data_IF_706945566908
#
_entry.id   IF_706945566908
#
_cell.length_a   1.000
_cell.length_b   1.000
_cell.length_c   1.000
_cell.angle_alpha   90.00
_cell.angle_beta   90.00
_cell.angle_gamma   90.00
#
_symmetry.space_group_name_H-M   'P 1'
#
loop_
_entity.id
_entity.type
_entity.pdbx_description
1 polymer ?
#
# COMPACT_ATOMS: atom_id res chain seq x y z
N UNK A 1 6.96 -15.97 -6.81
CA UNK A 1 6.86 -15.02 -7.69
C UNK A 1 8.30 -15.12 -8.87
N UNK A 2 8.17 -15.32 -9.87
CA UNK A 2 9.11 -15.16 -10.86
C UNK A 2 9.61 -13.93 -11.11
N UNK A 3 10.84 -13.30 -10.91
CA UNK A 3 11.44 -12.24 -11.30
C UNK A 3 10.99 -11.49 -11.51
N UNK A 4 10.65 -11.82 -13.17
CA UNK A 4 10.03 -10.79 -14.11
C UNK A 4 9.12 -9.94 -13.21
N UNK A 5 8.01 -11.19 -12.52
CA UNK A 5 6.37 -10.12 -12.34
C UNK A 5 7.19 -9.50 -10.67
N UNK A 6 8.17 -9.46 -10.09
CA UNK A 6 8.53 -8.53 -9.18
C UNK A 6 9.47 -7.26 -9.80
N UNK A 7 9.93 -7.38 -10.69
CA UNK A 7 10.44 -6.15 -11.63
C UNK A 7 9.04 -5.25 -12.34
N UNK A 8 8.40 -6.15 -12.58
CA UNK A 8 6.81 -5.61 -13.01
C UNK A 8 6.19 -4.88 -12.11
N UNK A 9 5.94 -5.21 -10.57
CA UNK A 9 5.46 -4.57 -10.12
C UNK A 9 6.28 -3.54 -9.19
N UNK A 10 7.40 -3.63 -8.94
CA UNK A 10 8.71 -2.75 -8.62
C UNK A 10 8.67 -1.54 -9.68
N UNK A 11 8.95 -1.92 -10.74
CA UNK A 11 8.01 -0.58 -12.04
C UNK A 11 7.19 0.17 -11.68
N UNK A 12 5.97 -0.45 -11.48
CA UNK A 12 4.31 0.22 -11.52
C UNK A 12 4.73 1.48 -9.41
N UNK A 13 5.24 0.61 -8.66
CA UNK A 13 5.63 1.09 -7.35
C UNK A 13 6.37 2.75 -7.59
N UNK A 14 7.59 2.25 -8.68
CA UNK A 14 8.69 3.34 -9.03
C UNK A 14 7.60 4.74 -9.25
N UNK A 15 7.12 3.98 -10.88
CA UNK A 15 6.05 4.81 -11.50
C UNK A 15 5.26 5.64 -10.36
N UNK A 16 4.60 5.39 -9.65
CA UNK A 16 3.32 5.54 -8.78
C UNK A 16 3.99 6.24 -7.72
N UNK A 17 4.90 6.58 -6.89
CA UNK A 17 5.80 7.49 -5.88
C UNK A 17 6.58 8.10 -7.21
N UNK A 18 6.53 8.46 -7.92
CA UNK A 18 7.25 9.60 -9.05
C UNK A 18 6.05 10.44 -9.55
N UNK A 19 4.76 9.76 -9.54
CA UNK A 19 3.53 10.62 -9.95
C UNK A 19 3.19 11.35 -8.92
N UNK A 20 3.43 10.89 -7.22
CA UNK A 20 2.55 11.45 -5.94
C UNK A 20 3.82 12.26 -6.09
N UNK A 21 5.15 11.98 -6.01
CA UNK A 21 6.18 13.22 -5.71
C UNK A 21 6.03 14.47 -6.96
N UNK A 22 5.70 13.88 -8.20
CA UNK A 22 5.41 15.10 -8.92
C UNK A 22 4.00 16.10 -8.50
N UNK A 23 2.92 15.54 -8.07
CA UNK A 23 2.11 15.58 -7.51
C UNK A 23 2.10 16.91 -6.53
N UNK A 24 3.21 16.19 -5.38
CA UNK A 24 3.48 17.32 -4.54
C UNK A 24 4.19 18.18 -4.78
N UNK A 25 5.04 18.45 -6.07
CA UNK A 25 5.81 19.73 -6.17
C UNK A 25 4.65 20.43 -6.70
N UNK A 26 3.69 20.19 -7.82
CA UNK A 26 2.81 21.03 -8.85
C UNK A 26 1.31 21.48 -7.47
N UNK A 27 1.92 20.79 -6.12
CA UNK A 27 0.28 21.41 -5.64
C UNK A 27 0.71 22.52 -5.09
N UNK A 28 -0.21 23.66 -5.44
CA UNK A 28 0.33 25.16 -4.59
C UNK A 28 0.41 24.85 -3.16
N UNK A 29 1.37 25.81 -2.77
CA UNK A 29 1.68 25.85 -0.81
C UNK A 29 0.31 26.29 0.01
N UNK A 30 -0.97 26.61 -0.66
CA UNK A 30 -2.05 26.88 -0.43
C UNK A 30 -3.19 25.70 0.14
N UNK A 31 -2.87 24.71 -0.43
CA UNK A 31 -3.42 23.23 -0.54
C UNK A 31 -2.74 22.41 0.07
N UNK A 32 -1.20 22.98 0.41
CA UNK A 32 -0.36 22.04 1.70
C UNK A 32 -0.64 22.43 3.22
N UNK A 33 -2.33 21.60 3.42
CA UNK A 33 -2.23 21.81 4.99
C UNK A 33 -1.39 20.86 5.52
N UNK A 34 -1.25 20.78 6.88
CA UNK A 34 -0.67 19.60 7.70
C UNK A 34 -1.20 18.23 7.22
N UNK A 35 -2.67 17.89 7.02
CA UNK A 35 -3.06 16.67 6.94
C UNK A 35 -2.57 15.81 5.31
N UNK A 36 -2.32 16.98 4.66
CA UNK A 36 -1.78 17.11 2.95
C UNK A 36 -0.17 15.44 3.56
N UNK A 37 1.02 16.39 3.90
CA UNK A 37 2.28 15.81 5.12
C UNK A 37 2.35 14.14 5.49
N UNK A 38 1.20 14.51 6.25
CA UNK A 38 0.40 13.12 7.10
C UNK A 38 -0.05 12.04 6.14
N UNK A 39 -0.66 12.34 4.86
CA UNK A 39 -1.12 11.41 4.21
C UNK A 39 -0.08 10.50 3.24
N UNK A 40 0.42 11.90 3.15
CA UNK A 40 1.31 11.69 2.12
C UNK A 40 3.03 11.03 2.50
N UNK A 41 2.82 10.75 3.84
CA UNK A 41 3.58 9.75 4.89
C UNK A 41 3.15 8.52 5.27
N UNK A 42 1.68 8.27 4.70
CA UNK A 42 0.85 7.24 5.07
C UNK A 42 1.09 6.17 4.06
N UNK A 43 0.95 7.27 2.60
CA UNK A 43 1.27 6.37 1.17
C UNK A 43 2.25 6.34 1.33
N UNK A 44 3.55 6.88 1.52
CA UNK A 44 5.04 6.30 1.17
C UNK A 44 4.69 5.02 2.30
N UNK A 45 4.73 4.74 3.41
CA UNK A 45 4.42 3.82 4.09
C UNK A 45 4.33 2.61 3.85
N UNK A 46 2.65 2.82 2.79
CA UNK A 46 1.99 1.67 1.96
C UNK A 46 3.43 1.14 1.19
N UNK A 47 3.83 2.10 0.41
CA UNK A 47 4.49 1.66 -0.97
C UNK A 47 5.84 1.10 -0.21
N UNK A 48 6.21 1.46 0.68
CA UNK A 48 7.53 0.57 1.25
C UNK A 48 7.44 -0.95 1.72
N UNK A 49 5.91 -0.80 2.47
CA UNK A 49 5.60 -2.09 2.75
C UNK A 49 5.12 -3.22 1.95
N UNK A 50 4.44 -2.76 0.54
CA UNK A 50 4.56 -3.12 -0.50
C UNK A 50 5.72 -3.92 -1.24
N UNK A 51 6.58 -2.92 -1.54
CA UNK A 51 8.24 -2.90 -2.09
C UNK A 51 8.47 -4.23 -1.19
N UNK A 52 8.39 -4.48 0.27
CA UNK A 52 9.24 -5.08 1.21
C UNK A 52 8.45 -6.48 0.83
N UNK A 53 7.48 -6.31 0.74
CA UNK A 53 6.56 -7.59 0.78
C UNK A 53 6.33 -8.34 -0.94
N UNK A 54 7.44 -7.76 -1.69
CA UNK A 54 7.60 -7.97 -2.73
C UNK A 54 8.83 -8.85 -2.78
N UNK A 55 10.20 -8.36 -2.46
CA UNK A 55 10.86 -8.33 -2.51
C UNK A 55 11.58 -9.41 -1.36
N UNK A 56 11.07 -9.67 -0.21
CA UNK A 56 11.82 -9.99 1.03
C UNK A 56 10.46 -11.22 1.77
N UNK A 57 10.61 -12.10 1.69
CA UNK A 57 10.33 -12.93 1.82
C UNK A 57 9.59 -13.39 3.37
N UNK A 58 10.59 -13.20 4.06
CA UNK A 58 10.55 -13.07 5.58
C UNK A 58 10.15 -12.26 6.03
N UNK A 59 9.83 -10.99 5.77
CA UNK A 59 9.51 -9.50 5.89
C UNK A 59 8.06 -9.79 5.82
N UNK A 60 6.93 -10.66 4.83
CA UNK A 60 5.85 -10.42 4.37
C UNK A 60 5.09 -10.33 5.52
N UNK A 61 4.92 -10.77 6.88
CA UNK A 61 4.32 -10.46 7.70
C UNK A 61 3.59 -8.83 8.50
N UNK A 62 5.57 -8.33 8.62
CA UNK A 62 5.91 -7.40 8.66
C UNK A 62 5.23 -6.33 7.95
N UNK A 63 5.35 -7.00 6.65
CA UNK A 63 4.89 -5.50 5.09
C UNK A 63 3.54 -5.71 5.26
N UNK A 64 2.65 -6.75 5.60
CA UNK A 64 1.54 -6.88 6.03
C UNK A 64 1.10 -5.91 6.95
N UNK A 65 1.07 -6.02 7.81
CA UNK A 65 1.13 -5.13 8.99
C UNK A 65 0.96 -3.40 8.63
N UNK A 66 2.21 -3.37 8.17
CA UNK A 66 2.63 -1.91 7.49
C UNK A 66 1.39 -1.33 6.07
N UNK A 67 0.91 -2.31 5.68
CA UNK A 67 0.01 -1.92 5.16
C UNK A 67 -1.50 -1.97 5.60
N UNK A 68 -1.73 -3.16 6.22
CA UNK A 68 -2.95 -2.64 7.19
C UNK A 68 -2.86 -1.28 8.39
N UNK A 69 -1.52 -0.66 9.08
CA UNK A 69 -1.91 0.11 9.73
C UNK A 69 -1.98 1.72 8.31
N UNK A 70 -1.53 1.50 7.27
CA UNK A 70 -1.67 2.27 6.37
C UNK A 70 -2.95 2.46 5.73
N UNK A 71 -3.78 1.60 5.29
CA UNK A 71 -5.23 1.21 5.63
C UNK A 71 -5.88 1.98 6.40
N UNK A 72 -5.67 1.56 7.55
CA UNK A 72 -6.16 2.12 8.60
C UNK A 72 -5.87 3.77 9.15
N UNK A 73 -5.03 3.65 8.92
CA UNK A 73 -4.80 5.26 9.41
C UNK A 73 -5.21 6.16 7.76
N UNK A 74 -5.41 5.98 6.70
CA UNK A 74 -6.12 7.12 6.02
C UNK A 74 -7.71 7.01 5.78
N UNK A 75 -8.01 5.98 6.41
CA UNK A 75 -9.34 6.05 6.84
C UNK A 75 -10.06 7.42 7.44
N UNK A 76 -9.56 7.93 8.36
CA UNK A 76 -10.06 8.84 8.92
C UNK A 76 -9.96 10.25 8.21
N UNK A 77 -8.99 9.90 7.35
CA UNK A 77 -8.48 11.79 6.65
C UNK A 77 -9.55 11.69 5.43
N UNK A 78 -9.72 10.36 5.06
CA UNK A 78 -11.01 10.30 3.72
C UNK A 78 -12.16 10.87 3.98
N UNK A 79 -13.02 11.31 5.61
CA UNK A 79 -14.14 11.80 5.74
C UNK A 79 -13.57 13.33 6.74
N UNK A 80 -12.61 13.57 6.74
CA UNK A 80 -12.40 15.07 7.34
C UNK A 80 -11.99 16.48 5.96
N UNK A 81 -12.09 16.47 4.86
CA UNK A 81 -12.22 17.04 3.98
C UNK A 81 -12.33 16.60 2.52
N UNK A 82 -13.32 17.04 1.59
CA UNK A 82 -12.87 17.59 0.15
C UNK A 82 -11.63 17.37 -0.66
N UNK A 83 -10.62 18.22 0.07
CA UNK A 83 -9.19 18.25 -0.53
C UNK A 83 -8.51 17.05 -0.22
N UNK A 84 -9.33 16.44 0.40
CA UNK A 84 -8.29 14.77 0.78
C UNK A 84 -8.78 13.74 -0.13
N UNK A 85 -10.37 13.69 -0.03
CA UNK A 85 -10.82 13.03 -1.08
C UNK A 85 -9.74 12.87 -2.64
N UNK A 86 -9.54 13.82 -2.84
CA UNK A 86 -8.80 13.82 -4.06
C UNK A 86 -7.18 13.07 -3.74
N UNK A 87 -6.48 12.92 -3.42
CA UNK A 87 -5.56 12.35 -2.30
C UNK A 87 -5.88 11.15 -2.84
N UNK A 88 -6.64 10.79 -1.89
CA UNK A 88 -7.64 9.48 -1.84
C UNK A 88 -7.66 8.78 -3.02
N UNK A 89 -8.62 9.59 -3.86
CA UNK A 89 -8.97 9.02 -5.29
C UNK A 89 -7.62 8.62 -5.98
N UNK A 90 -6.13 9.78 -5.62
CA UNK A 90 -5.00 8.76 -6.32
C UNK A 90 -4.18 7.50 -5.79
N UNK A 91 -4.43 7.62 -4.25
CA UNK A 91 -3.99 6.70 -3.53
C UNK A 91 -4.74 5.40 -3.38
N UNK A 92 -6.05 5.03 -4.52
CA UNK A 92 -7.18 4.59 -4.10
C UNK A 92 -6.47 3.13 -5.15
N UNK A 93 -5.52 3.07 -6.11
CA UNK A 93 -5.47 1.86 -6.60
C UNK A 93 -4.05 1.23 -6.40
N UNK A 94 -3.30 2.09 -4.87
CA UNK A 94 -2.60 1.77 -4.61
C UNK A 94 -2.89 0.83 -3.17
N UNK A 95 -4.04 1.25 -2.78
CA UNK A 95 -5.08 0.87 -1.57
C UNK A 95 -5.45 -0.54 -2.04
N UNK A 96 -6.32 -0.48 -3.06
CA UNK A 96 -6.62 -2.29 -3.90
C UNK A 96 -5.59 -2.70 -3.97
N UNK A 97 -4.58 -2.62 -4.37
CA UNK A 97 -3.03 -3.33 -4.75
C UNK A 97 -2.84 -3.88 -3.60
N UNK A 98 -2.68 -3.08 -2.76
CA UNK A 98 -2.45 -3.34 -1.24
C UNK A 98 -3.67 -4.29 -0.35
N UNK A 99 -4.84 -4.10 -0.36
CA UNK A 99 -5.42 -5.25 0.12
C UNK A 99 -5.49 -6.61 -0.55
N UNK A 100 -5.95 -6.73 -1.70
CA UNK A 100 -5.78 -7.97 -2.70
C UNK A 100 -4.02 -8.39 -2.23
N UNK A 101 -3.23 -7.93 -1.66
CA UNK A 101 -1.65 -8.24 -1.45
C UNK A 101 -2.13 -9.11 0.09
N UNK A 102 -2.84 -8.56 1.10
CA UNK A 102 -3.28 -8.78 2.04
C UNK A 102 -4.09 -9.73 2.43
N UNK A 103 -5.41 -10.27 1.42
CA UNK A 103 -5.75 -11.22 0.99
C UNK A 103 -5.28 -12.40 0.61
N UNK A 104 -4.13 -12.11 -0.43
CA UNK A 104 -3.91 -13.68 -1.21
C UNK A 104 -2.89 -14.01 0.01
N UNK A 105 -2.14 -13.15 1.26
CA UNK A 105 -1.57 -13.59 2.19
C UNK A 105 -2.48 -14.77 3.03
N UNK A 106 -3.53 -13.99 3.52
CA UNK A 106 -4.52 -14.79 4.40
C UNK A 106 -5.08 -15.85 3.97
N UNK A 107 -5.16 -16.24 1.96
CA UNK A 107 -5.37 -16.76 1.33
C UNK A 107 -4.77 -18.16 1.74
N UNK A 108 -3.60 -17.83 1.29
CA UNK A 108 -1.89 -18.77 1.09
C UNK A 108 -2.10 -19.75 2.24
N UNK A 109 -2.24 -19.00 3.91
CA UNK A 109 -2.26 -19.04 4.67
C UNK A 109 -3.01 -20.01 5.35
N UNK A 110 -4.24 -19.99 4.55
CA UNK A 110 -5.46 -20.46 5.68
C UNK A 110 -5.08 -22.18 4.61
N UNK A 111 -5.22 -21.90 3.42
CA UNK A 111 -5.11 -23.23 2.65
C UNK A 111 -3.63 -24.17 2.81
N UNK A 112 -2.37 -23.36 3.46
CA UNK A 112 -1.51 -23.98 4.52
C UNK A 112 -1.77 -25.21 4.95
N UNK A 113 -2.79 -24.11 6.12
CA UNK A 113 -3.20 -25.12 7.57
C UNK A 113 -3.87 -26.23 7.03
N UNK A 114 -5.01 -26.16 6.12
CA UNK A 114 -5.76 -26.91 5.86
C UNK A 114 -4.86 -28.26 5.17
N UNK A 115 -4.00 -28.05 4.65
CA UNK A 115 -3.07 -29.09 4.45
C UNK A 115 -2.40 -29.77 5.51
N UNK A 116 -2.20 -29.75 5.85
CA UNK A 116 -1.66 -29.89 7.37
C UNK A 116 -2.38 -30.43 8.68
N UNK A 117 -3.77 -30.71 8.27
CA UNK A 117 -5.19 -31.33 9.18
C UNK A 117 -5.82 -32.29 8.32
N UNK A 118 -5.34 -32.64 7.00
CA UNK A 118 -6.03 -33.76 6.60
C UNK A 118 -5.15 -35.69 7.23
N UNK A 119 -5.63 -36.07 8.63
CA UNK A 119 -5.13 -36.99 9.04
C UNK A 119 -4.43 -38.21 7.76
N UNK A 120 -3.47 -38.47 7.87
CA UNK A 120 -3.10 -39.88 7.10
C UNK A 120 -2.94 -40.99 7.51
#
# INVERSE_FOLDING_TARGET
MKLLAKLVISYFLASYTYMEVWLAVETPLSFRNPHWYVVALIVFTALISLWVYTWFCVHRKHAVVGVLFSLLAITPYCFASQRVLFLFLISSPLLILSSCYVFVFFWQRKNELASTTEPS
#
